data_IF_703137803162
#
_entry.id   IF_703137803162
#
_cell.length_a   1.000
_cell.length_b   1.000
_cell.length_c   1.000
_cell.angle_alpha   90.00
_cell.angle_beta   90.00
_cell.angle_gamma   90.00
#
_symmetry.space_group_name_H-M   'P 1'
#
loop_
_entity.id
_entity.type
_entity.pdbx_description
1 polymer ?
#
# COMPACT_ATOMS: atom_id res chain seq x y z
N UNK A 1 11.71 -22.82 8.31
CA UNK A 1 11.64 -22.09 7.05
C UNK A 1 10.99 -22.61 5.64
N UNK A 2 10.82 -23.49 5.96
CA UNK A 2 9.68 -24.61 4.77
C UNK A 2 8.46 -23.84 5.09
N UNK A 3 8.28 -24.17 6.96
CA UNK A 3 6.37 -23.86 7.01
C UNK A 3 5.73 -22.31 6.39
N UNK A 4 6.75 -21.39 6.63
CA UNK A 4 6.45 -20.26 6.39
C UNK A 4 6.48 -20.12 4.95
N UNK A 5 7.14 -20.43 4.15
CA UNK A 5 7.21 -20.29 2.47
C UNK A 5 5.89 -20.82 2.35
N UNK A 6 5.41 -21.78 2.81
CA UNK A 6 4.29 -22.57 2.15
C UNK A 6 3.06 -22.27 2.46
N UNK A 7 3.34 -21.33 3.93
CA UNK A 7 2.16 -20.43 4.41
C UNK A 7 1.95 -19.05 3.44
N UNK A 8 2.77 -18.67 2.84
CA UNK A 8 3.04 -17.12 2.11
C UNK A 8 1.63 -17.18 0.88
N UNK A 9 1.82 -18.80 0.39
CA UNK A 9 1.03 -18.93 -1.15
C UNK A 9 -0.52 -19.21 -0.56
N UNK A 10 -0.93 -19.37 0.87
CA UNK A 10 -1.95 -19.85 1.27
C UNK A 10 -2.70 -18.35 1.18
N UNK A 11 -2.54 -17.23 1.21
CA UNK A 11 -3.49 -15.81 1.41
C UNK A 11 -2.86 -14.84 -0.06
N UNK A 12 -2.60 -15.46 -1.52
CA UNK A 12 -2.08 -14.31 -1.86
C UNK A 12 -2.64 -13.06 -2.34
N UNK A 13 -3.92 -12.65 -1.93
CA UNK A 13 -4.33 -11.43 -1.82
C UNK A 13 -3.51 -10.69 -0.79
N UNK A 14 -3.40 -10.86 0.69
CA UNK A 14 -2.48 -10.10 1.64
C UNK A 14 -1.57 -9.98 1.53
N UNK A 15 -1.36 -10.75 1.03
CA UNK A 15 0.38 -11.09 0.50
C UNK A 15 0.73 -9.87 -0.39
N UNK A 16 0.03 -9.80 -1.00
CA UNK A 16 -0.01 -8.68 -2.51
C UNK A 16 0.03 -7.22 -1.68
N UNK A 17 -1.27 -7.25 -1.03
CA UNK A 17 -1.39 -6.15 -0.32
C UNK A 17 -0.64 -5.64 0.63
N UNK A 18 0.00 -6.45 1.36
CA UNK A 18 1.39 -6.26 2.30
C UNK A 18 2.60 -5.59 1.22
N UNK A 19 2.85 -6.43 -0.15
CA UNK A 19 3.72 -6.23 -0.70
C UNK A 19 3.48 -4.02 -1.57
N UNK A 20 2.30 -4.16 -1.79
CA UNK A 20 2.24 -2.39 -2.27
C UNK A 20 2.18 -1.72 -1.25
N UNK A 21 1.90 -1.95 0.17
CA UNK A 21 2.11 -0.75 1.32
C UNK A 21 3.93 -1.10 1.61
N UNK A 22 4.74 -2.43 1.58
CA UNK A 22 6.33 -2.16 1.63
C UNK A 22 6.95 -1.39 0.69
N UNK A 23 6.42 -1.63 -0.92
CA UNK A 23 7.34 -1.23 -1.84
C UNK A 23 7.08 0.24 -1.99
N UNK A 24 5.82 0.83 -1.45
CA UNK A 24 5.34 1.87 -1.85
C UNK A 24 5.72 3.30 -1.05
N UNK A 25 5.91 1.84 0.63
CA UNK A 25 6.95 2.77 2.04
C UNK A 25 8.04 3.19 1.65
N UNK A 26 8.89 1.70 0.43
CA UNK A 26 10.21 2.05 0.34
C UNK A 26 10.59 2.76 -0.92
N UNK A 27 9.59 2.94 -1.69
CA UNK A 27 9.79 3.86 -2.86
C UNK A 27 10.08 5.32 -2.37
N UNK A 28 9.28 5.96 -1.58
CA UNK A 28 8.90 7.05 -0.24
C UNK A 28 10.32 7.50 0.61
N UNK A 29 10.58 6.46 0.65
CA UNK A 29 12.06 5.91 1.69
C UNK A 29 13.17 6.58 0.94
N UNK A 30 13.21 5.93 -0.30
CA UNK A 30 14.37 5.88 -1.34
C UNK A 30 14.58 7.13 -1.62
N UNK A 31 13.20 8.00 -1.92
CA UNK A 31 12.98 9.21 -2.38
C UNK A 31 13.36 10.61 -1.43
N UNK A 32 13.33 10.03 0.19
CA UNK A 32 13.78 11.27 1.16
C UNK A 32 15.19 10.83 0.99
N UNK A 33 15.64 9.44 0.67
CA UNK A 33 17.54 9.13 1.19
C UNK A 33 18.07 10.38 -0.39
N UNK A 34 17.37 10.03 -1.22
CA UNK A 34 18.40 10.75 -2.62
C UNK A 34 18.24 12.77 -2.76
N UNK A 35 16.71 12.54 -2.09
CA UNK A 35 16.34 13.94 -2.42
C UNK A 35 16.71 14.77 -1.10
N UNK A 36 17.23 14.71 -0.26
CA UNK A 36 17.73 15.21 0.78
C UNK A 36 16.74 15.45 1.80
N UNK A 37 15.88 14.44 2.07
CA UNK A 37 15.00 14.44 2.74
C UNK A 37 13.72 14.64 2.36
N UNK A 38 13.29 15.18 0.71
CA UNK A 38 12.28 15.26 0.16
C UNK A 38 11.22 13.85 -0.12
N UNK A 39 10.00 14.00 -0.64
CA UNK A 39 9.09 13.00 -1.20
C UNK A 39 8.77 13.99 -2.66
N UNK A 40 8.91 13.67 -3.88
CA UNK A 40 8.41 14.45 -5.07
C UNK A 40 6.88 14.03 -5.38
N UNK A 41 6.09 14.84 -4.66
CA UNK A 41 4.38 14.52 -5.22
C UNK A 41 4.36 15.22 -6.61
N UNK A 42 3.33 14.93 -7.32
CA UNK A 42 3.14 14.69 -8.86
C UNK A 42 1.96 14.59 -9.51
N UNK A 43 1.39 13.34 -8.76
CA UNK A 43 -0.26 13.64 -9.08
C UNK A 43 -1.44 14.47 -8.45
N UNK A 44 -1.89 14.91 -9.41
CA UNK A 44 -3.28 15.59 -8.70
C UNK A 44 -4.44 14.47 -9.33
N UNK A 45 -5.76 14.37 -8.10
CA UNK A 45 -6.48 13.78 -8.93
C UNK A 45 -7.97 15.08 -9.01
N UNK A 46 -8.79 15.51 -10.13
CA UNK A 46 -9.66 16.16 -10.37
C UNK A 46 -10.57 15.59 -10.91
N UNK A 47 -11.79 15.27 -10.21
CA UNK A 47 -13.39 14.31 -10.96
C UNK A 47 -14.34 15.15 -10.41
N UNK A 48 -15.22 15.53 -10.78
CA UNK A 48 -16.20 16.49 -11.22
C UNK A 48 -15.86 17.88 -9.58
N UNK A 49 -16.51 17.67 -8.96
CA UNK A 49 -15.86 18.54 -7.83
C UNK A 49 -15.05 18.06 -6.54
N UNK A 50 -14.83 17.13 -6.90
CA UNK A 50 -13.53 16.16 -5.81
C UNK A 50 -11.94 16.64 -6.74
N UNK A 51 -11.49 17.67 -5.60
CA UNK A 51 -10.00 17.98 -5.79
C UNK A 51 -9.13 17.31 -4.55
N UNK A 52 -8.36 16.25 -4.97
CA UNK A 52 -7.50 16.10 -3.94
C UNK A 52 -6.25 16.74 -4.15
N UNK A 53 -5.09 16.79 -2.96
CA UNK A 53 -4.43 17.32 -2.64
C UNK A 53 -3.20 16.68 -3.68
N UNK A 54 -2.11 16.94 -3.54
CA UNK A 54 -1.00 16.92 -4.76
C UNK A 54 -0.58 15.38 -3.76
N UNK A 55 -0.24 13.93 -4.05
CA UNK A 55 0.39 13.37 -3.65
C UNK A 55 1.24 12.17 -5.18
N UNK A 56 1.61 10.86 -4.47
CA UNK A 56 2.36 10.11 -5.15
C UNK A 56 2.03 8.73 -5.77
N UNK A 57 2.71 8.02 -6.99
CA UNK A 57 2.17 6.85 -7.03
C UNK A 57 2.32 5.59 -5.78
N UNK A 58 3.03 6.11 -4.46
CA UNK A 58 3.47 5.00 -3.77
C UNK A 58 2.78 5.44 -2.80
N UNK A 59 1.64 6.40 -2.84
CA UNK A 59 0.53 6.63 -1.54
C UNK A 59 -0.53 6.07 -2.10
N UNK A 60 -0.61 5.92 -3.52
CA UNK A 60 -2.00 4.90 -4.05
C UNK A 60 -1.35 3.77 -3.96
N UNK A 61 -0.01 3.68 -4.07
CA UNK A 61 0.10 1.49 -3.70
C UNK A 61 -0.27 1.56 -2.32
N UNK A 62 0.80 2.02 -0.73
CA UNK A 62 -0.06 1.98 -0.11
C UNK A 62 -1.64 2.06 0.65
N UNK A 63 -2.62 2.97 0.17
CA UNK A 63 -3.14 3.21 -0.08
C UNK A 63 -4.81 2.16 -0.59
N UNK A 64 -3.86 1.85 -1.89
CA UNK A 64 -4.58 0.65 -2.67
C UNK A 64 -4.42 -0.84 -1.37
N UNK A 65 -3.12 -1.13 -0.80
CA UNK A 65 -2.63 -2.50 -0.41
C UNK A 65 -3.24 -2.24 1.41
N UNK A 66 -3.44 -1.33 2.43
CA UNK A 66 -4.57 -0.90 2.91
C UNK A 66 -5.92 -1.33 2.68
N UNK A 67 -6.60 -0.19 2.04
CA UNK A 67 -8.13 -0.71 1.67
C UNK A 67 -8.04 -2.73 1.87
N UNK A 68 -7.27 -3.17 0.73
CA UNK A 68 -7.54 -4.51 0.80
C UNK A 68 -7.31 -5.11 2.06
N UNK A 69 -6.18 -4.83 2.96
CA UNK A 69 -6.37 -5.39 4.33
C UNK A 69 -7.50 -5.08 5.43
N UNK A 70 -8.05 -3.42 5.12
CA UNK A 70 -9.12 -3.09 5.74
C UNK A 70 -10.61 -4.18 5.67
N UNK A 71 -10.75 -4.04 4.06
CA UNK A 71 -12.13 -4.69 3.50
C UNK A 71 -11.64 -6.16 3.91
N UNK A 72 -10.58 -6.85 3.83
CA UNK A 72 -10.42 -8.55 4.43
C UNK A 72 -10.74 -8.86 6.14
N UNK A 73 -10.28 -7.66 6.50
CA UNK A 73 -10.54 -7.49 8.39
C UNK A 73 -12.03 -7.53 8.77
N UNK A 74 -12.87 -6.53 7.82
CA UNK A 74 -14.18 -6.49 8.11
C UNK A 74 -14.94 -7.85 7.62
N UNK A 75 -14.35 -8.46 6.44
CA UNK A 75 -15.11 -9.14 5.37
C UNK A 75 -14.94 -10.92 6.13
N UNK A 76 -14.13 -10.67 7.10
CA UNK A 76 -13.90 -12.22 8.21
C UNK A 76 -15.12 -12.03 9.56
N UNK A 77 -15.79 -12.83 9.22
CA UNK A 77 -16.26 -12.92 10.99
C UNK A 77 -15.51 -13.77 11.63
N UNK A 78 -15.49 -13.00 12.75
CA UNK A 78 -14.79 -13.31 13.95
C UNK A 78 -14.92 -15.13 14.26
N UNK A 79 -14.24 -16.00 13.92
CA UNK A 79 -13.82 -17.34 14.35
C UNK A 79 -13.86 -17.27 15.67
N UNK A 80 -14.87 -16.70 16.40
CA UNK A 80 -14.74 -16.90 17.96
C UNK A 80 -14.51 -18.29 18.39
#
# INVERSE_FOLDING_TARGET
>A
MVWAWRHWQSAPVKASAAWFIAVGGLSNLIDRVIRDGHVVDYLVLNIGTLHTGVFNLADIAIMAGATVLVVDGITRPSKR
#
